data_IF_110330915451
#
_entry.id   IF_110330915451
#
_cell.length_a   1.000
_cell.length_b   1.000
_cell.length_c   1.000
_cell.angle_alpha   90.00
_cell.angle_beta   90.00
_cell.angle_gamma   90.00
#
_symmetry.space_group_name_H-M   'P 1'
#
loop_
_entity.id
_entity.type
_entity.pdbx_description
1 polymer ?
#
# COMPACT_ATOMS: atom_id res chain seq x y z
N UNK A 1 12.98 7.63 16.86
CA UNK A 1 13.06 7.65 15.48
C UNK A 1 12.15 9.20 15.05
N UNK A 2 12.25 9.42 13.81
CA UNK A 2 11.98 10.60 13.20
C UNK A 2 10.71 10.55 12.79
N UNK A 3 9.74 11.08 13.51
CA UNK A 3 8.02 11.36 12.93
C UNK A 3 8.16 11.94 11.36
N UNK A 4 8.52 13.52 11.43
CA UNK A 4 8.72 14.30 9.93
C UNK A 4 8.87 13.33 9.02
N UNK A 5 9.99 12.68 9.80
CA UNK A 5 10.83 11.77 8.32
C UNK A 5 9.99 10.68 7.80
N UNK A 6 9.48 10.01 8.86
CA UNK A 6 8.69 8.95 8.42
C UNK A 6 7.47 9.01 8.05
N UNK A 7 6.54 10.66 8.57
CA UNK A 7 5.20 10.78 7.71
C UNK A 7 5.95 10.97 5.73
N UNK A 8 7.01 12.07 5.55
CA UNK A 8 7.44 12.74 4.43
C UNK A 8 7.72 10.95 3.54
N UNK A 9 8.31 10.03 3.94
CA UNK A 9 8.90 9.16 3.87
C UNK A 9 7.68 8.08 2.99
N UNK A 10 6.39 8.25 3.76
CA UNK A 10 5.26 7.55 3.57
C UNK A 10 4.54 7.89 2.57
N UNK A 11 4.39 9.32 2.37
CA UNK A 11 3.63 10.63 1.08
C UNK A 11 4.70 9.79 -0.11
N UNK A 12 5.91 10.46 0.03
CA UNK A 12 6.81 9.55 -1.22
C UNK A 12 6.75 8.46 -1.90
N UNK A 13 6.78 7.23 -0.73
CA UNK A 13 6.34 6.00 -1.22
C UNK A 13 5.01 5.61 -1.80
N UNK A 14 3.78 6.62 -1.18
CA UNK A 14 2.62 5.98 -1.44
C UNK A 14 2.51 6.93 -2.85
N UNK A 15 2.89 8.03 -3.25
CA UNK A 15 3.30 8.60 -4.55
C UNK A 15 4.03 7.63 -5.79
N UNK A 16 4.74 7.28 -5.44
CA UNK A 16 5.48 6.37 -6.13
C UNK A 16 4.86 5.19 -6.20
N UNK A 17 4.60 4.69 -5.66
CA UNK A 17 3.00 3.26 -5.69
C UNK A 17 1.91 3.34 -6.55
N UNK A 18 1.81 4.84 -6.05
CA UNK A 18 0.47 5.37 -6.94
C UNK A 18 0.55 5.33 -8.70
N UNK A 19 1.35 6.03 -9.05
CA UNK A 19 2.43 5.93 -10.03
C UNK A 19 2.60 4.40 -11.51
N UNK A 20 3.10 3.87 -10.42
CA UNK A 20 3.19 2.76 -10.82
C UNK A 20 1.80 1.97 -10.86
N UNK A 21 0.95 1.69 -10.23
CA UNK A 21 -0.43 1.33 -9.96
C UNK A 21 -1.39 2.12 -11.12
N UNK A 22 -1.38 3.53 -11.91
CA UNK A 22 -1.46 4.17 -12.76
C UNK A 22 -1.20 3.37 -14.25
N UNK A 23 0.47 3.50 -14.29
CA UNK A 23 1.03 3.16 -15.03
C UNK A 23 0.67 1.37 -15.72
N UNK A 24 0.16 0.62 -14.86
CA UNK A 24 -0.05 -0.74 -14.59
C UNK A 24 -0.89 -1.45 -15.73
N UNK A 25 -2.01 -1.18 -16.45
CA UNK A 25 -2.75 -1.34 -17.88
C UNK A 25 -1.96 -0.87 -18.83
N UNK A 26 -0.94 0.35 -18.98
CA UNK A 26 0.09 0.02 -20.14
C UNK A 26 1.17 -1.06 -20.41
N UNK A 27 1.42 -1.25 -18.62
CA UNK A 27 2.34 -2.98 -19.03
C UNK A 27 1.65 -4.08 -19.14
N UNK A 28 0.54 -4.12 -19.71
CA UNK A 28 -0.43 -5.05 -19.67
C UNK A 28 -0.97 -5.99 -18.16
N UNK A 29 -0.55 -5.12 -17.30
CA UNK A 29 -1.15 -5.71 -15.81
C UNK A 29 -2.64 -5.15 -15.45
N UNK A 30 -3.35 -6.12 -14.53
CA UNK A 30 -5.31 -5.05 -14.41
C UNK A 30 -5.08 -4.08 -14.12
N UNK A 31 -5.81 -3.14 -14.03
CA UNK A 31 -6.20 -1.79 -13.37
C UNK A 31 -6.23 -2.02 -11.79
N UNK A 32 -5.64 -1.45 -11.16
CA UNK A 32 -5.57 -1.78 -9.35
C UNK A 32 -5.49 -0.23 -8.83
N UNK A 33 -6.78 0.44 -9.21
CA UNK A 33 -7.11 1.70 -8.55
C UNK A 33 -7.39 1.61 -7.07
N UNK A 34 -6.36 1.09 -6.76
CA UNK A 34 -6.72 1.44 -5.26
C UNK A 34 -7.66 2.39 -4.09
N UNK A 35 -7.44 3.70 -4.48
CA UNK A 35 -7.97 4.97 -4.84
C UNK A 35 -9.79 4.89 -4.85
N UNK A 36 -10.00 3.92 -5.68
CA UNK A 36 -11.38 4.24 -6.50
C UNK A 36 -11.91 2.68 -5.43
N UNK A 37 -11.98 2.16 -5.19
CA UNK A 37 -11.78 0.93 -3.99
C UNK A 37 -12.00 1.18 -2.64
N UNK A 38 -10.94 2.39 -2.21
CA UNK A 38 -11.08 2.90 -0.62
C UNK A 38 -12.33 3.55 -0.66
N UNK A 39 -12.82 4.49 -2.00
CA UNK A 39 -13.65 5.17 -2.31
C UNK A 39 -14.98 4.58 -1.96
N UNK A 40 -14.84 3.38 -2.04
CA UNK A 40 -16.72 2.28 -1.67
C UNK A 40 -16.69 1.74 -0.37
N UNK A 41 -15.53 2.52 0.32
CA UNK A 41 -15.68 1.23 1.55
C UNK A 41 -16.37 1.32 2.42
N UNK A 42 -16.72 2.56 2.71
CA UNK A 42 -18.43 3.18 3.82
C UNK A 42 -19.40 3.66 2.81
N UNK A 43 -19.80 3.50 1.33
CA UNK A 43 -21.05 3.58 0.59
C UNK A 43 -20.46 3.34 -0.58
N UNK A 44 -21.83 2.65 -0.79
CA UNK A 44 -21.71 1.90 -2.30
C UNK A 44 -21.23 3.19 -3.60
N UNK A 45 -21.67 4.15 -3.50
CA UNK A 45 -21.59 5.41 -4.49
C UNK A 45 -20.87 5.94 -4.49
N UNK A 46 -19.69 5.27 -3.71
CA UNK A 46 -17.98 5.86 -3.69
C UNK A 46 -17.79 7.13 -3.85
N UNK A 47 -16.67 7.74 -3.11
CA UNK A 47 -16.13 9.04 -3.11
C UNK A 47 -14.45 8.66 -3.20
N UNK A 48 -13.89 9.13 -4.83
CA UNK A 48 -12.50 9.15 -5.07
C UNK A 48 -11.80 9.78 -4.18
N UNK A 49 -12.08 11.17 -3.75
CA UNK A 49 -11.35 11.96 -2.83
C UNK A 49 -11.03 11.40 -1.68
N UNK A 50 -11.99 10.67 -1.16
CA UNK A 50 -12.06 10.10 0.42
C UNK A 50 -11.01 8.99 0.28
N UNK A 51 -11.24 8.10 -1.04
CA UNK A 51 -10.17 6.87 -1.41
C UNK A 51 -8.68 7.66 -1.52
N UNK A 52 -8.60 8.54 -1.86
CA UNK A 52 -7.34 9.05 -2.05
C UNK A 52 -7.07 9.43 -0.72
N UNK A 53 -7.31 10.21 0.11
CA UNK A 53 -7.09 10.62 1.60
C UNK A 53 -6.87 9.50 2.41
N UNK A 54 -7.70 8.16 2.14
CA UNK A 54 -7.35 6.85 2.81
C UNK A 54 -5.65 6.42 2.23
N UNK A 55 -5.68 6.08 1.07
CA UNK A 55 -4.73 5.80 0.60
C UNK A 55 -3.27 6.39 0.80
N UNK A 56 -3.43 7.66 1.09
CA UNK A 56 -2.35 8.07 1.50
C UNK A 56 -1.97 8.37 3.24
N UNK A 57 -3.10 8.40 3.53
CA UNK A 57 -3.06 7.85 5.76
C UNK A 57 -2.52 6.62 5.82
N UNK A 58 -2.95 5.61 4.96
CA UNK A 58 -2.32 4.14 5.38
C UNK A 58 -0.99 3.66 5.39
N UNK A 59 -0.40 4.93 3.64
CA UNK A 59 0.84 5.04 3.59
C UNK A 59 1.33 5.53 4.74
N UNK A 60 1.26 6.63 5.10
CA UNK A 60 1.83 7.27 6.13
C UNK A 60 1.98 6.48 7.75
N UNK A 61 1.25 5.65 7.64
CA UNK A 61 0.55 4.74 9.21
C UNK A 61 1.65 3.93 8.44
N UNK A 62 1.64 3.40 8.08
CA UNK A 62 2.68 2.16 7.64
C UNK A 62 4.62 2.45 7.13
N UNK A 63 4.44 3.48 6.73
CA UNK A 63 6.08 4.57 6.95
C UNK A 63 6.16 4.56 8.50
N UNK A 64 5.48 4.60 9.64
CA UNK A 64 5.44 5.35 10.85
C UNK A 64 5.68 3.94 11.64
N UNK A 65 5.03 2.82 10.98
CA UNK A 65 5.25 1.32 11.27
C UNK A 65 6.55 1.08 11.62
N UNK A 66 7.46 1.16 10.01
CA UNK A 66 8.43 1.22 9.49
C UNK A 66 9.67 1.82 10.42
N UNK A 67 9.18 3.13 10.59
CA UNK A 67 10.46 3.68 11.50
C UNK A 67 10.32 3.49 12.76
N UNK A 68 9.05 2.73 13.35
CA UNK A 68 8.71 2.62 14.66
C UNK A 68 9.89 0.73 15.01
N UNK A 69 9.49 0.08 14.20
CA UNK A 69 10.20 -1.05 14.21
C UNK A 69 11.56 -1.13 14.12
N UNK A 70 12.13 0.09 13.37
CA UNK A 70 13.57 0.43 13.00
C UNK A 70 14.23 0.79 14.28
N UNK A 71 13.58 2.08 14.81
CA UNK A 71 13.96 2.48 16.11
C UNK A 71 13.52 1.68 17.52
N UNK A 72 13.07 0.37 17.24
CA UNK A 72 12.74 -1.14 18.57
C UNK A 72 14.33 -1.98 18.03
N UNK A 73 15.09 -1.92 16.90
CA UNK A 73 16.01 -2.34 16.66
C UNK A 73 16.00 -3.65 15.56
N UNK A 74 14.25 -3.81 15.03
CA UNK A 74 13.87 -4.43 14.20
C UNK A 74 14.17 -4.19 13.08
N UNK A 75 15.70 -4.58 12.45
CA UNK A 75 15.86 -3.88 10.99
C UNK A 75 16.22 -2.65 10.98
N UNK A 76 16.91 -2.04 9.58
CA UNK A 76 17.26 -0.58 9.91
C UNK A 76 16.93 0.02 8.77
N UNK A 77 16.62 1.40 8.48
CA UNK A 77 16.61 2.12 6.81
C UNK A 77 17.53 1.88 5.87
N UNK A 78 17.86 0.73 5.08
CA UNK A 78 18.78 0.39 4.06
C UNK A 78 17.63 -0.03 3.10
N UNK A 79 18.39 0.01 1.95
CA UNK A 79 18.02 -0.89 1.24
C UNK A 79 16.85 -2.41 1.28
N UNK A 80 17.73 -3.20 1.87
CA UNK A 80 17.95 -4.75 2.18
C UNK A 80 16.50 -5.03 2.81
N UNK A 81 16.88 -4.16 4.32
CA UNK A 81 15.39 -3.74 5.39
C UNK A 81 14.44 -3.19 4.03
N UNK A 82 14.10 -2.18 3.15
CA UNK A 82 13.15 -1.60 2.84
C UNK A 82 12.43 -2.72 2.20
N UNK A 83 13.19 -3.66 0.92
CA UNK A 83 12.82 -5.13 0.35
C UNK A 83 11.89 -5.58 1.41
N UNK A 84 12.41 -6.31 2.18
CA UNK A 84 12.02 -7.00 3.38
C UNK A 84 10.80 -6.79 3.72
N UNK A 85 10.51 -5.24 4.43
CA UNK A 85 9.67 -4.40 4.79
C UNK A 85 8.52 -4.49 3.91
N UNK A 86 8.45 -4.26 2.40
CA UNK A 86 7.99 -4.49 1.46
C UNK A 86 7.18 -5.18 1.47
N UNK A 87 7.96 -6.42 1.20
CA UNK A 87 7.69 -8.34 1.15
C UNK A 87 6.65 -8.68 2.27
N UNK A 88 6.64 -8.23 4.19
CA UNK A 88 6.07 -8.19 4.53
C UNK A 88 4.86 -7.36 4.38
N UNK A 89 5.07 -6.66 3.95
CA UNK A 89 3.85 -5.46 4.32
C UNK A 89 2.55 -6.01 3.23
N UNK A 90 3.24 -6.18 1.91
CA UNK A 90 2.36 -6.74 1.08
C UNK A 90 2.02 -8.37 1.38
N UNK A 91 2.50 -9.18 2.19
CA UNK A 91 1.71 -9.91 2.90
C UNK A 91 0.63 -9.66 4.22
N UNK A 92 1.07 -8.93 5.16
CA UNK A 92 -0.10 -7.95 5.75
C UNK A 92 -1.40 -7.57 5.20
N UNK A 93 -1.11 -6.77 4.23
CA UNK A 93 -1.79 -6.28 3.95
C UNK A 93 -2.96 -7.12 2.54
N UNK A 94 -2.34 -8.09 2.16
CA UNK A 94 -2.99 -8.84 1.51
C UNK A 94 -3.89 -9.77 1.80
N UNK A 95 -3.27 -10.39 3.54
CA UNK A 95 -3.78 -11.34 4.15
C UNK A 95 -5.46 -10.09 4.40
N UNK A 96 -5.39 -8.90 4.72
CA UNK A 96 -6.28 -8.00 5.14
C UNK A 96 -7.24 -7.76 3.78
N UNK A 97 -7.24 -7.79 2.86
CA UNK A 97 -7.51 -7.61 1.37
C UNK A 97 -8.64 -9.02 1.68
N UNK A 98 -8.54 -9.99 2.23
CA UNK A 98 -9.00 -11.69 2.29
C UNK A 98 -10.40 -11.13 2.62
N UNK A 99 -10.36 -10.36 4.07
CA UNK A 99 -11.23 -9.91 5.32
C UNK A 99 -12.48 -8.57 4.32
N UNK A 100 -11.98 -8.39 3.58
CA UNK A 100 -12.72 -6.67 2.77
C UNK A 100 -13.85 -7.19 2.85
N UNK A 101 -14.72 -8.51 1.88
CA UNK A 101 -15.88 -8.17 1.32
C UNK A 101 -16.39 -8.56 2.85
N UNK A 102 -15.73 -8.54 4.46
CA UNK A 102 -17.20 -8.52 5.54
C UNK A 102 -17.46 -7.03 6.07
N UNK A 103 -16.24 -6.37 5.64
CA UNK A 103 -16.60 -4.90 6.13
C UNK A 103 -16.61 -3.38 4.58
N UNK A 104 -16.43 -4.14 3.48
CA UNK A 104 -16.77 -2.67 2.68
C UNK A 104 -17.89 -2.95 2.06
N UNK A 105 -18.47 -2.24 1.76
CA UNK A 105 -19.86 -1.09 1.18
C UNK A 105 -20.43 -1.50 -0.19
N UNK A 106 -19.12 -1.49 -1.01
CA UNK A 106 -19.07 -1.20 -2.50
C UNK A 106 -18.91 -2.91 -2.99
N UNK A 107 -18.23 -3.65 -1.63
CA UNK A 107 -17.71 -5.43 -2.43
C UNK A 107 -19.15 -5.71 -1.52
N UNK A 108 -19.86 -5.78 -0.72
CA UNK A 108 -21.65 -5.93 -0.11
C UNK A 108 -22.19 -5.82 -1.57
N UNK A 109 -22.23 -4.52 -2.01
CA UNK A 109 -23.34 -4.15 -2.74
C UNK A 109 -22.93 -4.50 -4.37
N UNK A 110 -21.73 -5.18 -4.84
CA UNK A 110 -21.19 -5.86 -6.08
C UNK A 110 -20.61 -4.22 -7.08
N UNK A 111 -20.62 -3.45 -6.37
CA UNK A 111 -20.13 -2.26 -7.40
C UNK A 111 -18.78 -2.46 -7.16
N UNK A 112 -18.29 -2.90 -6.53
CA UNK A 112 -16.55 -3.33 -6.87
C UNK A 112 -15.97 -4.56 -6.77
N UNK A 113 -15.02 -5.40 -7.40
CA UNK A 113 -14.54 -6.68 -7.43
C UNK A 113 -14.01 -6.54 -5.96
N UNK A 114 -14.25 -7.71 -4.98
CA UNK A 114 -13.22 -7.97 -3.74
C UNK A 114 -11.44 -8.32 -4.66
N UNK A 115 -10.28 -8.14 -4.33
CA UNK A 115 -9.24 -8.25 -4.21
C UNK A 115 -8.85 -9.87 -4.20
N UNK A 116 -9.46 -10.17 -3.20
CA UNK A 116 -9.45 -11.56 -2.75
C UNK A 116 -7.80 -11.65 -1.70
N UNK A 117 -7.43 -12.87 -1.35
CA UNK A 117 -6.56 -13.23 -0.15
C UNK A 117 -5.20 -12.24 -1.16
N UNK A 118 -4.25 -11.83 -0.88
CA UNK A 118 -3.11 -11.40 -1.53
C UNK A 118 -3.62 -10.74 -3.21
N UNK A 119 -4.51 -10.26 -3.58
CA UNK A 119 -4.91 -9.72 -4.73
C UNK A 119 -5.50 -11.08 -5.68
N UNK A 120 -5.33 -12.34 -5.36
CA UNK A 120 -5.55 -13.26 -6.42
C UNK A 120 -6.81 -13.34 -7.11
N UNK A 121 -7.82 -12.88 -6.59
CA UNK A 121 -9.21 -12.48 -7.53
C UNK A 121 -8.91 -11.88 -8.82
N UNK A 122 -7.79 -11.10 -8.90
CA UNK A 122 -7.55 -10.20 -10.29
C UNK A 122 -5.87 -10.82 -10.90
N UNK A 123 -5.59 -12.39 -10.45
CA UNK A 123 -5.51 -13.78 -11.11
C UNK A 123 -3.69 -13.27 -10.69
N UNK A 124 -2.88 -13.85 -11.42
CA UNK A 124 -1.24 -13.77 -11.06
C UNK A 124 -0.27 -12.49 -11.05
N UNK A 125 -0.65 -11.69 -12.16
CA UNK A 125 -0.48 -10.20 -12.33
C UNK A 125 -0.90 -9.76 -11.39
N UNK A 126 -2.28 -9.36 -10.70
CA UNK A 126 -2.86 -8.67 -9.29
C UNK A 126 -1.68 -9.07 -8.23
N UNK A 127 -1.48 -10.20 -7.78
CA UNK A 127 -0.39 -11.16 -7.28
C UNK A 127 0.90 -10.01 -7.07
N UNK A 128 1.24 -9.95 -8.29
CA UNK A 128 2.96 -9.74 -8.92
C UNK A 128 2.78 -8.20 -8.92
N UNK A 129 1.33 -7.45 -9.25
CA UNK A 129 1.65 -5.96 -8.77
C UNK A 129 1.43 -5.69 -7.50
N UNK A 130 1.24 -6.62 -6.58
CA UNK A 130 0.77 -6.24 -5.62
C UNK A 130 2.27 -6.39 -4.76
N UNK A 131 2.94 -7.42 -5.24
CA UNK A 131 4.25 -7.54 -4.18
C UNK A 131 5.31 -6.56 -5.01
N UNK A 132 5.09 -6.38 -6.31
CA UNK A 132 6.18 -5.13 -6.59
C UNK A 132 5.55 -4.11 -5.85
N UNK A 133 4.47 -3.56 -5.90
CA UNK A 133 4.39 -2.15 -5.74
C UNK A 133 4.81 -1.86 -4.30
N UNK A 134 4.27 -3.10 -3.04
CA UNK A 134 5.00 -2.90 -2.05
C UNK A 134 6.01 -3.25 -1.54
N UNK A 135 6.77 -3.67 -2.66
CA UNK A 135 8.36 -3.79 -2.27
C UNK A 135 9.19 -2.48 -2.91
N UNK A 136 8.31 -1.83 -3.63
CA UNK A 136 9.18 -0.41 -4.07
C UNK A 136 8.56 0.64 -3.25
N UNK A 137 7.37 0.48 -2.49
CA UNK A 137 6.66 1.11 -1.53
C UNK A 137 8.37 1.18 -0.33
N UNK A 138 8.26 0.07 0.24
CA UNK A 138 9.50 -0.23 1.14
C UNK A 138 10.66 0.44 0.43
N UNK A 139 11.22 0.36 -0.38
CA UNK A 139 12.36 0.94 -0.70
C UNK A 139 12.11 2.35 -1.02
N UNK A 140 11.26 2.69 -0.97
CA UNK A 140 11.26 4.39 -1.07
C UNK A 140 11.13 5.11 0.19
N UNK A 141 9.99 4.04 1.25
CA UNK A 141 10.64 4.91 2.65
C UNK A 141 11.80 4.24 3.17
N UNK A 142 12.36 3.49 2.84
CA UNK A 142 13.79 3.33 3.71
C UNK A 142 14.65 4.34 3.05
N UNK A 143 15.29 4.50 1.89
CA UNK A 143 15.54 5.92 1.63
C UNK A 143 15.15 7.23 2.22
N UNK A 144 13.87 7.06 1.68
CA UNK A 144 13.74 8.35 2.25
C UNK A 144 14.15 9.04 3.76
N UNK A 145 13.50 7.71 4.51
CA UNK A 145 13.66 7.72 5.67
C UNK A 145 15.13 7.85 6.43
N UNK A 146 16.01 6.97 5.74
CA UNK A 146 17.36 7.15 5.78
C UNK A 146 17.96 8.21 6.12
N UNK A 147 17.80 9.59 5.05
CA UNK A 147 17.59 11.09 4.84
C UNK A 147 17.64 11.76 6.11
N UNK A 148 16.50 11.63 7.02
CA UNK A 148 16.28 12.32 8.45
C UNK A 148 16.67 12.08 9.43
N UNK A 149 17.56 10.40 9.92
CA UNK A 149 18.40 9.77 10.31
C UNK A 149 19.69 9.75 10.76
N UNK A 150 20.27 10.04 9.20
CA UNK A 150 21.61 10.52 9.45
C UNK A 150 22.20 11.49 9.57
#
# INVERSE_FOLDING_TARGET
MNIIGAVVAGLAGTIVISMLMAMGPVMGMPKMAIWEMLGTMFSKGGNVGLGWIMHFMMGVIFAIIYAALWAAGIGSATLLSGVIFGVVHFVVAGLMMGGMPMMHAGIKAGTVKAPGVLMLNAGVMGFMGGLIGHTVYGLVVALVYGFFIR
#
